data_IF_127650474308
#
_entry.id   IF_127650474308
#
_cell.length_a   1.000
_cell.length_b   1.000
_cell.length_c   1.000
_cell.angle_alpha   90.00
_cell.angle_beta   90.00
_cell.angle_gamma   90.00
#
_symmetry.space_group_name_H-M   'P 1'
#
loop_
_entity.id
_entity.type
_entity.pdbx_description
1 polymer ?
#
# COMPACT_ATOMS: atom_id res chain seq x y z
N UNK A 1 -0.67 17.04 -2.48
CA UNK A 1 0.61 16.59 -3.99
C UNK A 1 0.96 15.46 -3.60
N UNK A 2 1.23 15.04 -4.45
CA UNK A 2 0.96 13.35 -4.30
C UNK A 2 2.36 12.67 -5.23
N UNK A 3 2.18 11.54 -4.84
CA UNK A 3 3.17 10.75 -5.78
C UNK A 3 2.25 9.78 -6.73
N UNK A 4 3.28 9.63 -8.11
CA UNK A 4 2.68 9.57 -9.31
C UNK A 4 3.06 8.10 -9.38
N UNK A 5 2.30 6.93 -9.36
CA UNK A 5 2.46 5.51 -9.73
C UNK A 5 1.66 5.05 -10.27
N UNK A 6 2.01 4.46 -11.58
CA UNK A 6 1.31 2.98 -12.49
C UNK A 6 0.16 2.52 -12.01
N UNK A 7 0.88 1.85 -10.77
CA UNK A 7 0.36 0.36 -10.96
C UNK A 7 1.30 -0.18 -9.29
N UNK A 8 0.58 -1.06 -8.90
CA UNK A 8 1.48 -1.77 -7.76
C UNK A 8 0.60 -3.20 -7.68
N UNK A 9 1.60 -4.17 -7.64
CA UNK A 9 1.33 -5.54 -7.75
C UNK A 9 0.93 -5.90 -6.18
N UNK A 10 -0.60 -6.69 -5.95
CA UNK A 10 -0.86 -7.04 -4.76
C UNK A 10 -1.20 -8.66 -4.94
N UNK A 11 -1.14 -9.07 -3.42
CA UNK A 11 -0.98 -10.65 -2.90
C UNK A 11 -2.08 -10.71 -2.59
N UNK A 12 -2.56 -11.47 -4.05
CA UNK A 12 -4.74 -11.71 -4.06
C UNK A 12 -4.78 -12.72 -2.69
N UNK A 13 -3.95 -13.99 -2.11
CA UNK A 13 -4.14 -14.34 -0.65
C UNK A 13 -4.40 -13.67 0.13
N UNK A 14 -3.68 -11.99 0.26
CA UNK A 14 -3.12 -11.43 1.34
C UNK A 14 -5.25 -10.66 1.36
N UNK A 15 -5.89 -10.78 0.75
CA UNK A 15 -6.94 -10.22 0.98
C UNK A 15 -7.70 -11.44 1.60
N UNK A 16 -7.87 -12.46 1.85
CA UNK A 16 -8.36 -13.34 2.63
C UNK A 16 -9.01 -14.15 1.80
N UNK A 17 -10.18 -15.21 2.30
CA UNK A 17 -10.83 -16.25 1.62
C UNK A 17 -11.78 -15.37 0.20
N UNK A 18 -12.10 -15.68 -0.76
CA UNK A 18 -12.97 -15.13 -1.88
C UNK A 18 -14.07 -16.16 -2.60
N UNK A 19 -15.25 -15.26 -1.96
CA UNK A 19 -16.25 -16.64 -2.85
C UNK A 19 -16.81 -15.18 -3.91
N UNK A 20 -17.24 -16.21 -5.22
CA UNK A 20 -17.77 -15.41 -6.37
C UNK A 20 -19.69 -15.14 -5.67
N UNK A 21 -19.96 -13.75 -5.92
CA UNK A 21 -20.95 -13.28 -6.16
C UNK A 21 -21.88 -12.76 -7.09
N UNK A 22 -21.41 -12.14 -7.91
CA UNK A 22 -22.47 -12.00 -8.91
C UNK A 22 -21.33 -11.20 -10.07
N UNK A 23 -21.79 -10.37 -11.07
CA UNK A 23 -21.29 -9.46 -11.66
C UNK A 23 -21.88 -8.44 -11.70
N UNK A 24 -20.56 -7.13 -11.85
CA UNK A 24 -21.19 -5.57 -11.65
C UNK A 24 -20.04 -5.33 -13.11
N UNK A 25 -21.11 -3.82 -13.25
CA UNK A 25 -20.71 -3.27 -14.19
C UNK A 25 -20.29 -1.68 -13.86
N UNK A 26 -18.98 -1.44 -14.08
CA UNK A 26 -18.07 -0.30 -13.43
C UNK A 26 -17.75 0.44 -14.59
N UNK A 27 -16.94 1.71 -14.55
CA UNK A 27 -15.93 2.67 -14.99
C UNK A 27 -17.30 3.65 -15.96
N UNK A 28 -16.74 5.23 -16.26
CA UNK A 28 -17.91 5.89 -17.17
C UNK A 28 -18.55 5.49 -17.35
N UNK A 29 -18.40 4.29 -18.52
CA UNK A 29 -19.99 4.58 -19.25
C UNK A 29 -20.34 2.70 -19.06
N UNK A 30 -20.44 2.34 -17.43
CA UNK A 30 -20.99 0.90 -17.19
C UNK A 30 -20.36 -0.09 -18.33
N UNK A 31 -18.93 -0.08 -18.68
CA UNK A 31 -18.74 -0.78 -19.76
C UNK A 31 -17.42 -1.92 -19.37
N UNK A 32 -17.13 -2.15 -18.15
CA UNK A 32 -16.61 -2.81 -17.22
C UNK A 32 -16.84 -3.63 -16.70
N UNK A 33 -16.88 -5.00 -17.00
CA UNK A 33 -17.30 -6.57 -16.15
C UNK A 33 -16.47 -6.24 -15.11
N UNK A 34 -16.95 -6.63 -13.76
CA UNK A 34 -16.37 -6.91 -12.66
C UNK A 34 -16.62 -8.37 -12.03
N UNK A 35 -15.98 -8.91 -11.32
CA UNK A 35 -16.32 -9.56 -9.95
C UNK A 35 -16.37 -9.32 -9.21
N UNK A 36 -17.47 -9.13 -7.74
CA UNK A 36 -17.76 -9.12 -6.87
C UNK A 36 -17.76 -10.35 -6.21
N UNK A 37 -16.69 -10.30 -5.13
CA UNK A 37 -16.33 -11.12 -4.56
C UNK A 37 -16.50 -10.64 -3.22
N UNK A 38 -16.87 -11.76 -2.43
CA UNK A 38 -16.84 -11.69 -1.06
C UNK A 38 -15.74 -12.01 0.04
N UNK A 39 -15.42 -11.10 0.95
CA UNK A 39 -14.25 -11.41 1.62
C UNK A 39 -14.29 -12.35 2.55
N UNK A 40 -13.65 -13.15 3.22
CA UNK A 40 -13.83 -14.03 4.19
C UNK A 40 -15.20 -14.42 4.90
N UNK A 41 -16.26 -14.42 3.61
CA UNK A 41 -17.41 -15.06 3.89
C UNK A 41 -18.41 -13.99 4.79
N UNK A 42 -17.92 -13.03 4.39
CA UNK A 42 -18.52 -11.52 5.48
C UNK A 42 -19.81 -10.70 5.06
N UNK A 43 -20.29 -9.76 4.81
CA UNK A 43 -20.91 -8.88 4.01
C UNK A 43 -19.85 -7.93 3.45
N UNK A 44 -18.86 -7.70 3.43
CA UNK A 44 -17.60 -6.98 3.12
C UNK A 44 -17.51 -7.68 1.26
N UNK A 45 -17.33 -6.83 0.65
CA UNK A 45 -17.03 -6.97 -1.28
C UNK A 45 -16.17 -6.42 -1.86
N UNK A 46 -15.63 -6.64 -2.48
CA UNK A 46 -14.23 -6.41 -3.84
C UNK A 46 -14.92 -6.58 -4.68
N UNK A 47 -14.94 -5.53 -5.88
CA UNK A 47 -15.40 -5.41 -6.93
C UNK A 47 -13.25 -6.06 -7.61
N UNK A 48 -13.64 -6.76 -8.60
CA UNK A 48 -12.09 -7.22 -9.12
C UNK A 48 -12.52 -7.70 -10.54
N UNK A 49 -11.77 -6.44 -11.26
CA UNK A 49 -11.45 -6.84 -12.80
C UNK A 49 -10.53 -7.81 -13.36
N UNK A 50 -11.57 -9.46 -13.77
CA UNK A 50 -10.60 -10.17 -13.79
C UNK A 50 -10.21 -10.29 -15.34
N UNK A 51 -9.39 -11.73 -15.54
CA UNK A 51 -9.05 -12.12 -16.66
C UNK A 51 -9.80 -11.98 -17.99
N UNK A 52 -9.36 -11.59 -19.06
CA UNK A 52 -10.28 -12.29 -20.52
C UNK A 52 -10.96 -13.32 -20.71
N UNK A 53 -11.95 -13.65 -20.94
CA UNK A 53 -12.73 -15.38 -21.16
C UNK A 53 -13.12 -15.47 -19.58
N UNK A 54 -13.12 -14.25 -18.10
CA UNK A 54 -13.79 -15.08 -16.96
C UNK A 54 -15.34 -15.28 -16.95
N UNK A 55 -15.76 -16.61 -16.82
CA UNK A 55 -16.88 -16.81 -17.20
C UNK A 55 -17.86 -16.16 -15.74
N UNK A 56 -18.52 -15.07 -15.94
CA UNK A 56 -19.47 -14.18 -14.94
C UNK A 56 -21.07 -15.19 -14.81
N UNK A 57 -21.07 -16.33 -15.75
CA UNK A 57 -22.29 -17.02 -14.85
C UNK A 57 -21.95 -18.21 -14.29
N UNK A 58 -20.76 -18.12 -13.57
CA UNK A 58 -20.35 -18.82 -12.42
C UNK A 58 -21.42 -18.91 -11.17
N UNK A 59 -21.92 -19.91 -10.61
CA UNK A 59 -22.69 -20.54 -9.44
C UNK A 59 -22.42 -18.95 -8.32
N UNK A 60 -23.76 -18.63 -7.38
CA UNK A 60 -22.90 -17.98 -6.26
C UNK A 60 -22.46 -18.51 -5.53
N UNK A 61 -21.63 -18.33 -4.66
CA UNK A 61 -20.61 -19.31 -3.49
C UNK A 61 -19.81 -19.78 -3.88
N UNK A 62 -18.91 -19.64 -5.36
CA UNK A 62 -17.96 -20.47 -6.06
C UNK A 62 -16.72 -20.13 -5.41
N UNK A 63 -15.95 -20.33 -4.85
CA UNK A 63 -14.71 -19.95 -3.99
C UNK A 63 -13.40 -20.24 -5.21
N UNK A 64 -12.89 -18.93 -4.95
CA UNK A 64 -11.88 -18.77 -5.66
C UNK A 64 -10.63 -17.80 -5.27
N UNK A 65 -9.55 -18.25 -5.74
CA UNK A 65 -8.11 -17.63 -5.55
C UNK A 65 -7.53 -16.44 -6.43
N UNK A 66 -7.18 -15.20 -6.34
CA UNK A 66 -6.60 -14.42 -7.01
C UNK A 66 -5.41 -14.37 -6.88
N UNK A 67 -4.70 -14.32 -8.08
CA UNK A 67 -3.20 -14.59 -8.77
C UNK A 67 -2.99 -13.42 -9.36
N UNK A 68 -1.79 -12.82 -9.57
CA UNK A 68 -0.81 -11.72 -10.29
C UNK A 68 -1.66 -10.73 -10.55
N UNK A 69 -2.11 -10.17 -8.90
CA UNK A 69 -3.20 -8.92 -9.24
C UNK A 69 -2.48 -7.95 -8.67
N UNK A 70 -3.28 -6.63 -9.40
CA UNK A 70 -2.89 -5.62 -9.12
C UNK A 70 -3.72 -3.75 -8.97
N UNK A 71 -3.26 -3.32 -8.18
CA UNK A 71 -4.24 -1.94 -7.86
C UNK A 71 -3.68 -0.90 -9.17
N UNK A 72 -4.57 -0.05 -9.58
CA UNK A 72 -4.29 0.75 -9.98
C UNK A 72 -5.69 2.06 -10.16
N UNK A 73 -4.71 3.09 -10.50
CA UNK A 73 -6.32 4.63 -10.59
C UNK A 73 -7.15 4.32 -11.64
N UNK A 74 -8.61 3.83 -10.90
CA UNK A 74 -9.36 3.11 -12.94
C UNK A 74 -10.54 4.36 -12.00
N UNK A 75 -11.23 4.88 -13.17
CA UNK A 75 -12.34 5.74 -13.35
C UNK A 75 -13.79 5.57 -12.57
N UNK A 76 -14.31 5.99 -11.59
CA UNK A 76 -15.88 5.92 -11.00
C UNK A 76 -16.64 6.06 -11.80
N UNK A 77 -17.71 5.04 -11.79
CA UNK A 77 -19.10 5.22 -12.51
C UNK A 77 -20.01 6.62 -12.26
N UNK A 78 -19.76 6.64 -10.60
CA UNK A 78 -20.70 7.69 -10.36
C UNK A 78 -20.39 9.15 -10.56
N UNK A 79 -19.34 9.54 -11.15
CA UNK A 79 -18.53 11.14 -10.87
C UNK A 79 -18.24 10.97 -12.53
N UNK A 80 -19.19 11.26 -13.62
CA UNK A 80 -18.55 11.33 -14.78
C UNK A 80 -17.92 13.14 -15.16
N UNK A 81 -18.40 13.93 -14.31
CA UNK A 81 -18.08 15.24 -14.70
C UNK A 81 -16.79 15.96 -13.72
N UNK A 82 -16.06 15.06 -12.68
CA UNK A 82 -15.21 15.52 -10.97
C UNK A 82 -13.98 15.38 -11.54
N UNK A 83 -13.36 14.02 -12.35
CA UNK A 83 -12.32 13.66 -12.41
C UNK A 83 -12.18 12.82 -11.47
N UNK A 84 -12.25 12.34 -10.45
CA UNK A 84 -12.46 11.43 -9.21
C UNK A 84 -12.14 10.14 -9.51
N UNK A 85 -10.46 9.68 -9.68
CA UNK A 85 -10.47 7.89 -9.79
C UNK A 85 -10.38 7.43 -8.46
N UNK A 86 -10.61 5.99 -8.22
CA UNK A 86 -10.85 5.38 -7.67
C UNK A 86 -9.48 3.85 -7.98
N UNK A 87 -9.07 3.96 -6.64
CA UNK A 87 -8.01 1.92 -6.55
C UNK A 87 -9.27 1.11 -7.23
N UNK A 88 -8.80 1.01 -8.07
CA UNK A 88 -9.28 -0.61 -9.34
C UNK A 88 -8.07 -1.66 -9.31
N UNK A 89 -8.87 -2.96 -8.36
CA UNK A 89 -8.63 -4.18 -8.75
C UNK A 89 -8.56 -4.96 -9.73
N UNK A 90 -7.45 -5.87 -9.94
CA UNK A 90 -7.52 -6.74 -11.63
C UNK A 90 -6.75 -7.47 -11.18
N UNK A 91 -6.81 -8.93 -11.92
CA UNK A 91 -6.18 -9.63 -11.51
C UNK A 91 -6.60 -11.11 -12.49
N UNK A 92 -6.07 -12.52 -11.99
CA UNK A 92 -6.45 -13.53 -12.64
C UNK A 92 -7.21 -14.30 -11.48
N UNK A 93 -8.25 -14.54 -11.60
CA UNK A 93 -9.61 -15.41 -10.63
C UNK A 93 -9.36 -16.88 -11.10
N UNK A 94 -9.10 -17.38 -10.76
CA UNK A 94 -9.18 -18.99 -10.43
C UNK A 94 -9.83 -20.15 -9.54
N UNK A 95 -10.50 -21.46 -10.04
CA UNK A 95 -10.19 -21.99 -8.82
C UNK A 95 -9.39 -22.48 -7.88
N UNK A 96 -9.60 -22.91 -6.79
CA UNK A 96 -9.10 -23.05 -6.01
C UNK A 96 -8.47 -24.44 -6.24
N UNK A 97 -8.64 -25.57 -6.85
CA UNK A 97 -7.87 -26.32 -7.50
C UNK A 97 -7.15 -26.19 -8.59
N UNK A 98 -7.20 -24.99 -9.02
CA UNK A 98 -6.08 -24.68 -10.15
C UNK A 98 -4.41 -24.26 -8.97
N UNK A 99 -3.35 -25.14 -10.22
CA UNK A 99 -2.11 -25.22 -9.47
C UNK A 99 -1.48 -23.97 -9.53
N UNK A 100 -1.88 -23.16 -10.10
CA UNK A 100 -1.41 -21.59 -10.63
C UNK A 100 -1.19 -20.63 -9.65
N UNK A 101 0.27 -20.18 -9.37
CA UNK A 101 0.45 -18.82 -8.06
C UNK A 101 0.42 -17.30 -8.44
N UNK A 102 0.70 -16.56 -7.66
CA UNK A 102 1.16 -15.33 -7.88
C UNK A 102 3.11 -15.71 -8.67
N UNK A 103 3.04 -14.61 -9.28
CA UNK A 103 4.45 -14.77 -10.43
C UNK A 103 5.42 -14.31 -9.29
N UNK A 104 5.26 -13.31 -8.64
CA UNK A 104 5.64 -12.34 -7.43
C UNK A 104 6.02 -13.25 -6.04
N UNK A 105 7.38 -13.68 -5.71
CA UNK A 105 7.34 -14.37 -4.47
C UNK A 105 6.82 -13.81 -3.44
N UNK A 106 6.18 -14.33 -2.28
CA UNK A 106 4.72 -13.78 -0.79
C UNK A 106 5.66 -13.03 0.03
N UNK A 107 7.73 -13.45 -0.32
CA UNK A 107 8.11 -12.36 0.60
C UNK A 107 8.50 -11.30 0.13
N UNK A 108 7.99 -10.88 -1.03
CA UNK A 108 8.22 -9.61 -1.90
C UNK A 108 7.52 -8.38 -1.56
N UNK A 109 6.46 -9.23 -1.08
CA UNK A 109 5.06 -7.86 -0.72
C UNK A 109 5.67 -7.37 0.44
N UNK A 110 5.98 -6.11 0.61
CA UNK A 110 6.73 -5.83 1.91
C UNK A 110 6.34 -4.81 2.48
N UNK A 111 5.18 -4.04 1.41
CA UNK A 111 3.79 -3.13 1.80
C UNK A 111 2.73 -3.13 2.22
N UNK A 112 1.78 -2.39 3.00
CA UNK A 112 0.50 -2.72 2.86
C UNK A 112 -0.39 -1.88 2.42
N UNK A 113 -1.38 -2.01 1.26
CA UNK A 113 -2.34 -1.17 1.01
C UNK A 113 -3.39 -0.98 1.97
N UNK A 114 -3.93 0.36 2.06
CA UNK A 114 -5.04 0.61 3.19
C UNK A 114 -5.86 1.84 2.33
N UNK A 115 -7.19 1.77 3.04
CA UNK A 115 -8.06 2.80 2.67
C UNK A 115 -7.37 4.02 2.88
N UNK A 116 -7.99 5.28 2.04
CA UNK A 116 -7.96 5.89 1.83
C UNK A 116 -8.01 6.99 3.07
N UNK A 117 -9.29 6.83 3.58
CA UNK A 117 -10.30 7.51 5.00
C UNK A 117 -10.33 7.36 6.07
N UNK A 118 -9.48 5.95 6.99
CA UNK A 118 -9.50 5.15 7.94
C UNK A 118 -8.13 4.26 7.92
N UNK A 119 -7.46 4.24 6.85
CA UNK A 119 -6.22 3.38 6.68
C UNK A 119 -6.33 2.58 7.06
N UNK A 120 -7.65 1.93 6.68
CA UNK A 120 -7.98 -0.08 6.82
C UNK A 120 -7.13 -0.40 6.32
N UNK A 121 -6.01 -1.65 6.51
CA UNK A 121 -5.74 -2.42 5.97
C UNK A 121 -6.59 -3.24 4.99
N UNK A 122 -6.11 -3.48 3.44
CA UNK A 122 -6.75 -4.07 2.57
C UNK A 122 -6.40 -4.88 1.99
N UNK A 123 -4.67 -5.06 1.92
CA UNK A 123 -3.47 -5.74 1.87
C UNK A 123 -2.32 -5.83 1.52
N UNK A 124 -1.43 -6.88 0.78
CA UNK A 124 -0.10 -6.66 0.89
C UNK A 124 0.16 -6.70 -0.59
N UNK A 125 1.04 -5.33 -0.77
CA UNK A 125 1.48 -4.46 -2.04
C UNK A 125 2.90 -4.93 -2.46
N UNK A 126 3.77 -4.79 -3.05
CA UNK A 126 4.83 -4.62 -3.71
C UNK A 126 5.36 -3.47 -4.11
N UNK A 127 6.58 -2.87 -2.92
CA UNK A 127 6.70 -1.20 -2.73
C UNK A 127 7.85 -1.02 -4.02
N UNK A 128 8.32 -2.38 -4.13
CA UNK A 128 9.16 -1.61 -5.75
C UNK A 128 8.82 -1.83 -7.16
N UNK A 129 7.44 -1.94 -6.90
CA UNK A 129 6.38 -1.38 -8.35
C UNK A 129 6.17 0.34 -8.04
N UNK A 130 6.37 1.01 -7.00
CA UNK A 130 6.62 2.16 -6.89
C UNK A 130 8.03 2.86 -7.16
N UNK A 131 8.61 2.50 -6.25
CA UNK A 131 10.01 2.97 -5.97
C UNK A 131 11.24 1.75 -5.13
N UNK A 132 12.65 1.78 -5.46
CA UNK A 132 13.31 1.19 -4.38
C UNK A 132 13.70 1.80 -3.10
N UNK A 133 13.00 0.92 -2.41
CA UNK A 133 13.13 1.81 -0.47
C UNK A 133 14.83 1.77 -0.56
N UNK A 134 15.66 1.26 -0.82
CA UNK A 134 17.26 0.70 -0.54
C UNK A 134 17.70 1.83 -1.46
N UNK A 135 17.27 2.81 -2.48
CA UNK A 135 17.75 3.69 -3.32
C UNK A 135 17.73 5.20 -2.47
N UNK A 136 16.72 5.39 -1.51
CA UNK A 136 16.31 6.78 -1.26
C UNK A 136 17.59 7.18 -0.46
N UNK A 137 17.48 8.67 -1.18
CA UNK A 137 18.23 9.88 -0.12
C UNK A 137 17.51 11.14 0.15
N UNK A 138 17.57 11.18 1.18
CA UNK A 138 16.32 12.11 1.70
C UNK A 138 17.14 13.51 1.21
N UNK A 139 16.09 14.37 -0.10
CA UNK A 139 16.48 15.89 -0.27
C UNK A 139 16.14 16.95 0.94
N UNK A 140 14.47 16.66 1.28
CA UNK A 140 14.14 17.73 2.14
C UNK A 140 12.78 17.29 3.14
N UNK A 141 12.26 18.02 4.54
CA UNK A 141 11.42 17.69 4.37
C UNK A 141 10.30 18.89 5.01
N UNK A 142 9.09 18.68 4.83
CA UNK A 142 7.96 19.47 4.42
C UNK A 142 6.71 19.50 5.29
N UNK A 143 6.68 20.64 5.88
CA UNK A 143 5.43 20.31 7.19
C UNK A 143 4.01 20.65 5.96
N UNK A 144 3.14 19.72 6.22
CA UNK A 144 1.78 19.94 5.76
C UNK A 144 0.69 19.92 6.91
N UNK A 145 -0.02 21.49 6.44
CA UNK A 145 -0.86 21.93 7.40
C UNK A 145 -2.17 21.64 7.31
N UNK A 146 -2.83 21.49 8.78
CA UNK A 146 -4.24 21.51 8.89
C UNK A 146 -4.69 22.62 7.96
N UNK A 147 -5.70 22.21 7.08
CA UNK A 147 -6.45 23.38 6.35
C UNK A 147 -7.87 23.54 6.32
N UNK A 148 -8.34 24.67 6.62
CA UNK A 148 -10.22 24.63 6.49
C UNK A 148 -10.96 24.22 5.36
N UNK A 149 -12.00 24.53 5.58
CA UNK A 149 -12.96 24.20 4.20
C UNK A 149 -12.54 25.29 3.17
N UNK A 150 -11.77 26.31 2.79
CA UNK A 150 -11.53 26.95 2.11
C UNK A 150 -9.96 27.03 1.50
N UNK A 151 -9.36 26.11 2.34
CA UNK A 151 -7.84 25.72 1.95
C UNK A 151 -7.08 26.37 3.02
N UNK A 152 -7.59 27.67 3.48
CA UNK A 152 -6.50 28.23 4.69
C UNK A 152 -6.04 27.53 5.26
N UNK A 153 -4.81 27.30 5.90
CA UNK A 153 -4.12 26.87 7.10
C UNK A 153 -4.90 27.33 8.42
N UNK A 154 -5.75 26.31 9.40
CA UNK A 154 -5.98 26.98 10.62
C UNK A 154 -4.95 27.15 10.94
N UNK A 155 -4.82 27.62 12.51
CA UNK A 155 -3.68 28.79 13.31
C UNK A 155 -4.13 27.86 14.76
N UNK A 156 -3.57 27.58 16.13
CA UNK A 156 -3.56 27.72 17.02
C UNK A 156 -3.69 28.91 17.99
N UNK A 157 -4.20 28.63 19.09
CA UNK A 157 -4.42 29.46 19.65
C UNK A 157 -3.06 30.80 20.15
N UNK A 158 -1.85 30.74 19.31
CA UNK A 158 -0.62 31.60 19.37
C UNK A 158 -0.98 32.60 17.94
N UNK A 159 -1.50 31.66 17.00
CA UNK A 159 -1.82 32.12 15.46
C UNK A 159 -0.48 31.28 14.49
N UNK A 160 -0.11 30.74 15.52
CA UNK A 160 0.89 29.52 14.53
C UNK A 160 -0.19 28.22 13.69
N UNK A 161 -0.14 28.38 12.37
CA UNK A 161 -0.29 27.26 11.34
C UNK A 161 -0.20 25.76 12.26
N UNK A 162 -1.33 25.14 12.47
CA UNK A 162 -1.40 23.81 13.01
C UNK A 162 -0.74 22.81 11.95
N UNK A 163 0.27 21.69 12.13
CA UNK A 163 0.83 20.73 11.19
C UNK A 163 0.16 20.07 11.27
N UNK A 164 -0.61 19.13 10.10
CA UNK A 164 -1.20 17.87 10.37
C UNK A 164 -0.43 16.51 10.09
N UNK A 165 1.05 17.19 9.32
CA UNK A 165 2.28 15.61 9.45
C UNK A 165 3.32 16.81 8.77
N UNK A 166 4.10 15.66 8.25
CA UNK A 166 5.66 16.41 7.79
C UNK A 166 5.54 15.07 6.67
N UNK A 167 5.88 15.45 5.30
CA UNK A 167 6.26 14.98 4.06
C UNK A 167 7.80 15.17 4.13
N UNK A 168 8.46 13.93 3.87
CA UNK A 168 9.52 13.44 3.74
C UNK A 168 9.91 13.86 2.14
N UNK A 169 10.46 14.31 1.42
CA UNK A 169 11.10 14.10 -0.10
C UNK A 169 12.26 13.33 -0.34
N UNK A 170 11.93 12.42 -1.18
CA UNK A 170 12.94 11.39 -1.34
C UNK A 170 13.68 11.84 -2.67
N UNK A 171 14.51 11.56 -2.91
CA UNK A 171 15.29 11.20 -4.24
C UNK A 171 15.59 9.73 -4.33
N UNK A 172 15.66 8.91 -5.85
CA UNK A 172 15.96 7.68 -6.11
C UNK A 172 18.35 7.92 -6.52
N UNK A 173 18.71 7.43 -5.69
CA UNK A 173 20.25 7.98 -5.88
C UNK A 173 20.56 7.21 -7.03
N UNK A 174 20.14 6.10 -7.67
CA UNK A 174 20.27 5.63 -8.93
C UNK A 174 19.87 6.92 -10.67
N UNK A 175 18.59 7.73 -10.31
CA UNK A 175 18.23 8.25 -11.05
C UNK A 175 18.28 9.60 -10.82
N UNK A 176 19.43 10.51 -9.81
CA UNK A 176 19.77 11.37 -9.94
C UNK A 176 20.88 12.71 -11.13
N UNK A 177 20.87 11.54 -12.01
CA UNK A 177 21.38 12.17 -13.24
C UNK A 177 20.38 13.07 -14.13
N UNK A 178 19.36 13.46 -14.00
CA UNK A 178 18.23 13.86 -14.37
C UNK A 178 16.90 14.23 -13.56
N UNK A 179 17.14 15.68 -13.67
CA UNK A 179 15.58 16.20 -13.73
C UNK A 179 15.47 16.87 -11.96
N UNK A 180 15.80 18.27 -11.68
CA UNK A 180 15.23 18.80 -10.39
C UNK A 180 13.54 19.16 -10.82
N UNK A 181 12.90 17.81 -10.88
CA UNK A 181 11.40 18.66 -11.22
C UNK A 181 10.36 17.72 -9.60
N UNK A 182 9.53 18.59 -9.12
CA UNK A 182 9.25 18.37 -8.02
C UNK A 182 8.35 16.98 -8.88
N UNK A 183 7.96 16.40 -9.71
CA UNK A 183 7.32 15.43 -10.24
C UNK A 183 7.91 14.46 -9.79
N UNK A 184 9.43 14.35 -9.82
CA UNK A 184 10.49 12.91 -9.60
C UNK A 184 10.30 12.73 -8.07
N UNK A 185 10.13 13.37 -7.36
CA UNK A 185 10.29 13.31 -5.45
C UNK A 185 9.26 12.24 -5.40
N UNK A 186 9.83 11.18 -4.61
CA UNK A 186 9.08 10.39 -3.59
C UNK A 186 8.63 11.00 -2.14
N UNK A 187 7.64 11.41 -2.28
CA UNK A 187 6.69 11.92 -0.93
C UNK A 187 6.20 10.76 0.17
N UNK A 188 7.28 10.58 1.12
CA UNK A 188 6.42 9.74 2.47
C UNK A 188 6.25 10.56 3.67
N UNK A 189 4.77 10.62 3.69
CA UNK A 189 4.45 10.83 4.87
C UNK A 189 4.70 9.94 6.43
N UNK A 190 5.08 10.56 7.64
CA UNK A 190 5.07 9.59 8.81
C UNK A 190 4.09 11.16 9.75
N UNK A 191 4.13 10.18 11.33
CA UNK A 191 2.93 10.69 12.13
C UNK A 191 4.18 11.51 12.33
N UNK A 192 3.17 12.72 12.94
CA UNK A 192 3.93 13.93 13.64
C UNK A 192 4.79 13.89 14.55
N UNK A 193 4.81 12.94 15.62
CA UNK A 193 5.30 12.33 16.44
C UNK A 193 7.05 12.19 16.10
N UNK A 194 6.65 11.02 15.33
CA UNK A 194 8.14 10.65 14.39
C UNK A 194 8.65 11.25 13.62
N UNK A 195 7.76 12.72 13.14
CA UNK A 195 8.81 13.60 12.51
C UNK A 195 9.36 14.52 13.19
N UNK A 196 8.80 14.61 14.36
CA UNK A 196 9.78 15.27 15.32
C UNK A 196 11.10 14.62 16.14
N UNK A 197 10.83 13.39 16.38
CA UNK A 197 11.47 13.09 16.62
C UNK A 197 12.89 12.84 15.57
N UNK A 198 12.68 12.77 14.47
CA UNK A 198 13.42 12.69 13.47
C UNK A 198 13.83 13.64 13.07
N UNK A 199 13.47 15.00 12.63
CA UNK A 199 13.95 15.91 12.55
C UNK A 199 15.08 16.47 13.36
N UNK A 200 15.10 16.64 14.51
CA UNK A 200 16.19 16.64 15.63
C UNK A 200 18.21 16.19 14.98
N UNK A 201 17.92 15.29 14.46
CA UNK A 201 19.05 15.13 13.37
C UNK A 201 19.29 14.68 11.97
N UNK A 202 18.07 14.95 11.27
CA UNK A 202 18.12 14.56 9.55
C UNK A 202 18.49 15.58 8.68
N UNK A 203 19.73 15.30 8.16
CA UNK A 203 19.79 16.26 6.98
C UNK A 203 19.76 15.84 5.69
N UNK A 204 19.63 16.51 4.55
CA UNK A 204 19.62 16.54 3.59
C UNK A 204 20.80 15.40 2.84
N UNK A 205 20.50 14.60 2.34
CA UNK A 205 21.64 13.59 1.82
C UNK A 205 21.41 12.32 2.62
N UNK A 206 20.94 12.07 3.90
CA UNK A 206 20.63 11.20 4.71
C UNK A 206 19.94 9.75 3.48
N UNK A 207 20.66 8.66 4.14
CA UNK A 207 19.94 7.27 3.86
C UNK A 207 19.37 6.67 5.21
N UNK A 208 18.18 6.57 4.53
CA UNK A 208 17.09 6.91 5.55
C UNK A 208 16.53 4.94 4.95
N UNK A 209 15.90 4.25 6.14
CA UNK A 209 15.82 3.03 5.85
C UNK A 209 14.18 3.06 6.23
N UNK A 210 12.93 2.92 4.97
CA UNK A 210 11.83 2.98 5.37
C UNK A 210 11.02 1.81 6.07
N UNK A 211 10.40 1.57 7.30
CA UNK A 211 10.04 0.81 7.87
C UNK A 211 8.22 0.60 8.37
N UNK A 212 7.84 0.20 7.66
CA UNK A 212 6.06 -0.54 7.90
C UNK A 212 5.21 0.70 7.06
N UNK A 213 5.65 0.64 5.63
CA UNK A 213 5.39 1.14 4.14
C UNK A 213 3.46 0.62 4.17
N UNK A 214 3.06 2.03 3.91
CA UNK A 214 1.67 2.08 3.68
C UNK A 214 1.52 2.79 2.40
N UNK A 215 0.56 2.19 1.31
CA UNK A 215 0.39 2.97 0.09
C UNK A 215 -1.52 3.02 0.26
N UNK A 216 -1.59 4.44 0.53
CA UNK A 216 -3.19 4.39 -0.08
C UNK A 216 -3.39 5.59 -1.06
N UNK A 217 -4.47 5.38 -1.79
CA UNK A 217 -4.77 5.95 -3.15
C UNK A 217 -6.07 6.70 -2.62
N UNK A 218 -5.94 8.37 -2.94
CA UNK A 218 -6.34 9.32 -2.36
C UNK A 218 -6.92 10.13 -3.59
N UNK A 219 -8.14 9.96 -4.80
CA UNK A 219 -8.59 9.97 -5.82
C UNK A 219 -9.11 11.22 -5.67
N UNK A 220 -8.30 12.32 -6.17
CA UNK A 220 -8.70 13.78 -7.13
C UNK A 220 -8.20 13.82 -8.42
N UNK A 221 -6.69 13.70 -8.79
CA UNK A 221 -6.08 13.12 -10.00
C UNK A 221 -5.44 11.80 -10.61
N UNK A 222 -4.98 12.10 -11.68
CA UNK A 222 -4.95 11.42 -12.30
C UNK A 222 -3.80 10.03 -12.01
N UNK A 223 -3.26 9.95 -10.45
CA UNK A 223 -2.36 9.22 -10.12
C UNK A 223 -1.60 9.24 -9.17
N UNK A 224 -2.81 10.24 -8.06
CA UNK A 224 -2.47 10.22 -6.41
C UNK A 224 -2.34 9.06 -5.64
N UNK A 225 -1.05 8.59 -5.04
CA UNK A 225 -0.77 7.20 -4.23
C UNK A 225 -0.21 8.46 -2.80
N UNK A 226 -0.66 8.49 -2.10
CA UNK A 226 -0.36 8.40 -0.65
C UNK A 226 0.40 7.59 -0.08
N UNK A 227 1.86 8.12 0.24
CA UNK A 227 2.42 6.33 0.73
C UNK A 227 3.19 7.31 2.28
N UNK A 228 2.84 5.95 3.26
CA UNK A 228 3.02 6.19 4.77
C UNK A 228 4.31 5.09 5.12
N UNK A 229 4.90 5.74 6.04
CA UNK A 229 5.92 4.95 6.91
C UNK A 229 5.66 5.05 8.47
N UNK A 230 5.86 3.78 9.28
CA UNK A 230 5.50 4.10 10.91
C UNK A 230 6.67 4.71 11.11
N UNK A 231 8.04 4.67 10.22
CA UNK A 231 9.41 4.97 11.32
C UNK A 231 10.11 5.05 9.89
N UNK A 232 11.54 6.17 10.20
CA UNK A 232 12.48 6.24 9.16
C UNK A 232 13.68 5.76 10.41
N UNK A 233 14.77 5.13 9.39
CA UNK A 233 15.53 4.35 10.46
C UNK A 233 16.88 5.24 9.72
N UNK A 234 17.87 5.69 10.54
CA UNK A 234 19.32 5.58 9.64
C UNK A 234 20.04 4.12 9.20
N UNK A 235 20.43 4.08 7.99
CA UNK A 235 21.07 3.06 7.45
C UNK A 235 21.98 2.57 9.21
N UNK A 236 23.04 3.25 9.85
CA UNK A 236 23.91 3.17 10.90
C UNK A 236 22.83 2.53 11.97
N UNK A 237 21.88 3.20 12.64
CA UNK A 237 21.21 2.68 13.36
C UNK A 237 20.34 0.97 13.37
N UNK A 238 19.60 0.64 11.84
CA UNK A 238 19.57 -0.27 11.34
C UNK A 238 20.69 -1.71 11.35
N UNK A 239 22.03 -1.35 11.30
CA UNK A 239 22.61 -2.49 11.59
C UNK A 239 23.23 -2.88 13.20
N UNK A 240 22.66 -1.86 13.79
CA UNK A 240 22.22 -1.88 15.03
C UNK A 240 21.44 -2.99 15.34
N UNK A 241 20.28 -3.00 15.10
CA UNK A 241 19.64 -3.78 15.14
C UNK A 241 19.64 -5.40 14.86
N UNK A 242 20.42 -6.10 15.37
CA UNK A 242 20.28 -7.69 14.96
C UNK A 242 19.20 -7.99 15.09
N UNK A 243 18.67 -8.92 14.10
CA UNK A 243 17.49 -10.18 14.50
C UNK A 243 17.23 -10.71 16.01
N UNK A 244 16.35 -11.00 16.17
CA UNK A 244 16.30 -11.29 17.33
C UNK A 244 16.23 -13.06 17.04
N UNK A 245 17.34 -13.49 16.84
CA UNK A 245 17.30 -15.00 16.87
C UNK A 245 16.95 -15.89 17.81
N UNK A 246 15.53 -16.01 18.58
CA UNK A 246 14.80 -17.01 19.18
C UNK A 246 14.99 -18.44 18.95
N UNK A 247 16.38 -18.90 18.66
CA UNK A 247 16.07 -20.34 18.27
C UNK A 247 15.08 -20.53 19.36
N UNK A 248 13.70 -21.57 18.78
CA UNK A 248 13.24 -22.49 19.77
C UNK A 248 14.32 -24.16 19.32
N UNK A 249 14.92 -24.37 19.93
CA UNK A 249 15.59 -25.68 20.23
C UNK A 249 14.44 -26.71 20.82
N UNK A 250 14.36 -27.74 19.78
CA UNK A 250 13.87 -28.81 20.68
C UNK A 250 14.33 -29.65 21.77
N UNK A 251 13.66 -29.47 23.26
CA UNK A 251 14.43 -30.06 23.84
C UNK A 251 13.97 -31.43 23.82
N UNK A 252 15.22 -32.36 23.47
CA UNK A 252 14.91 -33.55 23.40
C UNK A 252 15.54 -34.31 24.67
N UNK A 253 14.24 -34.52 25.43
CA UNK A 253 14.30 -35.80 26.85
C UNK A 253 13.63 -36.61 26.44
N UNK A 254 14.38 -38.09 26.08
CA UNK A 254 13.82 -38.75 26.12
C UNK A 254 15.17 -39.73 26.83
N UNK A 255 14.40 -40.72 27.87
CA UNK A 255 14.43 -41.69 29.04
C UNK A 255 14.44 -41.06 30.76
N UNK A 256 14.16 -42.02 31.45
CA UNK A 256 13.77 -43.53 31.38
C UNK A 256 12.58 -44.02 32.25
N UNK A 257 12.11 -44.75 32.08
CA UNK A 257 11.23 -46.06 33.49
C UNK A 257 11.40 -45.69 34.66
N UNK A 258 10.28 -45.92 35.29
CA UNK A 258 10.15 -46.99 36.40
C UNK A 258 8.71 -46.54 37.02
N UNK A 259 8.15 -47.68 37.49
CA UNK A 259 7.14 -48.13 38.24
C UNK A 259 6.00 -47.53 38.52
N UNK A 260 4.65 -48.79 37.67
CA UNK A 260 3.23 -48.49 37.65
C UNK A 260 3.11 -50.50 36.93
#
# INVERSE_FOLDING_TARGET
MVNKFNKLSLQGKSLGKLTYVSRNKVGTNGDISVAVLNINDTLNTENITPQAGFDFAKPFGTELKLINASIIGGEDRSNRRGGTRVATKYGTLLPMSDSQTDGIPGSEYDAVFVSGKDKTPVGRVHSADAFDSHDLILFSVSPNYQTDNQNDPVRDDNGEPIISNYQFNFMQQSKSGGVNDDDTFIRILTDPTESERLQVDLKPGAKLVLQGLKFAFVGHNATDWTVYADTLVTLEERKSEKPASNQSKPATNQADKAKG
#
